data_IF_838295978288
#
_entry.id   IF_838295978288
#
_cell.length_a   1.000
_cell.length_b   1.000
_cell.length_c   1.000
_cell.angle_alpha   90.00
_cell.angle_beta   90.00
_cell.angle_gamma   90.00
#
_symmetry.space_group_name_H-M   'P 1'
#
loop_
_entity.id
_entity.type
_entity.pdbx_description
1 polymer ?
#
# COMPACT_ATOMS: atom_id res chain seq x y z
N UNK A 1 10.13 -6.60 2.61
CA UNK A 1 9.49 -6.30 4.06
C UNK A 1 9.00 -7.37 4.54
N UNK A 2 8.55 -7.89 4.53
CA UNK A 2 7.48 -9.29 5.31
C UNK A 2 8.94 -10.22 5.78
N UNK A 3 9.85 -10.62 4.76
CA UNK A 3 10.77 -11.46 5.68
C UNK A 3 11.34 -10.70 6.89
N UNK A 4 11.87 -9.45 6.80
CA UNK A 4 12.48 -8.54 7.31
C UNK A 4 11.72 -8.66 8.68
N UNK A 5 10.33 -8.30 8.82
CA UNK A 5 9.55 -7.95 9.98
C UNK A 5 9.17 -10.02 10.72
N UNK A 6 9.43 -10.68 9.69
CA UNK A 6 9.32 -12.16 10.58
C UNK A 6 10.26 -12.37 11.06
N UNK A 7 11.50 -11.77 10.23
CA UNK A 7 13.19 -12.63 10.94
C UNK A 7 13.28 -11.23 12.09
N UNK A 8 12.97 -10.32 12.11
CA UNK A 8 13.10 -9.63 13.30
C UNK A 8 12.14 -10.19 14.54
N UNK A 9 10.51 -10.31 14.45
CA UNK A 9 10.01 -11.00 15.19
C UNK A 9 10.62 -11.92 15.73
N UNK A 10 10.79 -13.43 14.97
CA UNK A 10 11.66 -14.64 15.75
C UNK A 10 12.78 -14.32 16.71
N UNK A 11 13.91 -13.37 15.93
CA UNK A 11 15.08 -13.26 16.71
C UNK A 11 14.53 -12.51 17.92
N UNK A 12 13.81 -11.42 17.99
CA UNK A 12 13.22 -11.52 19.28
C UNK A 12 12.36 -12.57 20.36
N UNK A 13 11.68 -13.80 19.55
CA UNK A 13 11.68 -14.56 20.43
C UNK A 13 12.89 -15.54 20.42
N UNK A 14 13.50 -15.17 19.92
CA UNK A 14 15.14 -15.82 20.56
C UNK A 14 15.59 -17.54 19.46
N UNK A 15 14.95 -16.96 18.24
CA UNK A 15 15.48 -17.87 17.21
C UNK A 15 16.53 -17.40 16.91
N UNK A 16 17.56 -18.55 15.98
CA UNK A 16 18.80 -17.91 15.38
C UNK A 16 18.09 -17.60 13.98
N UNK A 17 18.43 -16.58 13.55
CA UNK A 17 17.73 -16.06 12.02
C UNK A 17 18.74 -15.76 11.37
N UNK A 18 18.99 -16.06 10.04
CA UNK A 18 19.99 -15.65 9.01
C UNK A 18 18.92 -15.37 8.12
N UNK A 19 18.89 -14.18 7.03
CA UNK A 19 18.26 -13.31 6.03
C UNK A 19 18.79 -13.39 4.84
N UNK A 20 18.57 -14.00 4.03
CA UNK A 20 19.55 -13.62 2.23
C UNK A 20 18.69 -13.59 1.64
N UNK A 21 19.43 -12.68 0.40
CA UNK A 21 18.69 -12.28 -0.67
C UNK A 21 19.02 -10.68 -0.68
N UNK A 22 17.96 -9.91 -1.69
CA UNK A 22 18.10 -8.31 -1.71
C UNK A 22 16.49 -7.92 -0.94
N UNK A 23 16.78 -6.99 -0.08
CA UNK A 23 15.95 -5.95 0.63
C UNK A 23 15.06 -5.20 -0.62
N UNK A 24 14.43 -4.46 -0.02
CA UNK A 24 13.71 -3.71 -1.21
C UNK A 24 14.71 -2.47 -1.13
N UNK A 25 15.01 -2.10 -2.49
CA UNK A 25 15.62 -1.14 -2.56
C UNK A 25 15.06 0.04 -3.45
N UNK A 26 15.26 1.34 -3.71
CA UNK A 26 14.45 2.57 -4.43
C UNK A 26 15.53 2.40 -5.82
N UNK A 27 15.20 3.18 -6.29
CA UNK A 27 15.71 3.49 -7.84
C UNK A 27 16.29 4.95 -7.53
N UNK A 28 17.61 4.94 -7.26
CA UNK A 28 18.20 6.30 -7.44
C UNK A 28 19.06 6.64 -8.37
N UNK A 29 18.38 8.13 -8.64
CA UNK A 29 18.88 8.43 -10.27
C UNK A 29 19.09 10.05 -9.65
N UNK A 30 20.60 10.70 -9.68
CA UNK A 30 20.47 12.32 -9.46
C UNK A 30 20.36 12.96 -7.87
N UNK A 31 20.38 11.97 -7.04
CA UNK A 31 20.30 11.99 -5.54
C UNK A 31 19.01 12.23 -5.44
N UNK A 32 17.99 11.63 -6.49
CA UNK A 32 16.37 10.84 -6.05
C UNK A 32 16.11 9.84 -5.81
N UNK A 33 15.11 9.72 -4.50
CA UNK A 33 14.99 8.15 -4.50
C UNK A 33 13.60 7.84 -5.24
N UNK A 34 13.23 7.27 -5.84
CA UNK A 34 11.76 6.99 -6.60
C UNK A 34 11.40 5.46 -5.72
N UNK A 35 10.92 5.68 -4.86
CA UNK A 35 9.81 4.50 -4.73
C UNK A 35 8.98 3.97 -5.95
N UNK A 36 8.15 2.58 -5.47
CA UNK A 36 7.62 1.70 -6.68
C UNK A 36 5.77 2.71 -7.06
N UNK A 37 5.25 3.55 -6.60
CA UNK A 37 4.16 4.06 -6.23
C UNK A 37 3.63 3.44 -5.56
N UNK A 38 3.33 2.72 -4.43
CA UNK A 38 2.62 2.22 -3.65
C UNK A 38 2.09 2.95 -2.60
N UNK A 39 1.09 3.17 -2.32
CA UNK A 39 0.86 3.92 -1.03
C UNK A 39 0.85 3.11 0.56
N UNK A 40 1.11 4.10 1.16
CA UNK A 40 1.04 3.91 2.99
C UNK A 40 -0.32 4.12 3.33
N UNK A 41 -1.04 3.31 3.32
CA UNK A 41 -2.04 3.17 4.69
C UNK A 41 -1.44 2.31 5.76
N UNK A 42 -2.76 2.61 7.03
CA UNK A 42 -2.39 1.76 8.12
C UNK A 42 -1.00 1.46 8.72
N UNK A 43 -0.64 2.51 9.35
CA UNK A 43 1.04 2.96 9.88
C UNK A 43 0.84 1.72 11.11
N UNK A 44 -0.18 1.78 11.87
CA UNK A 44 -0.10 1.13 13.14
C UNK A 44 0.19 -0.65 13.11
N UNK A 45 0.30 -0.90 11.70
CA UNK A 45 1.18 -2.57 11.32
C UNK A 45 2.53 -2.31 11.77
N UNK A 46 3.03 -1.04 11.49
CA UNK A 46 4.47 -0.79 11.92
C UNK A 46 4.48 0.01 13.05
N UNK A 47 3.67 0.51 13.55
CA UNK A 47 3.77 0.77 15.50
C UNK A 47 3.92 -0.66 16.16
N UNK A 48 3.08 -1.56 15.68
CA UNK A 48 2.79 -2.57 16.52
C UNK A 48 4.42 -3.02 16.42
N UNK A 49 4.62 -3.73 14.95
CA UNK A 49 6.01 -4.04 14.83
C UNK A 49 7.08 -3.74 15.96
N UNK A 50 7.51 -2.38 15.68
CA UNK A 50 8.27 -1.87 16.16
C UNK A 50 8.09 -1.53 17.76
N UNK A 51 6.92 -1.57 18.82
CA UNK A 51 6.53 -1.70 19.85
C UNK A 51 6.61 -3.13 20.48
N UNK A 52 6.36 -4.19 19.41
CA UNK A 52 6.23 -5.40 20.03
C UNK A 52 8.20 -5.77 19.86
N UNK A 53 8.83 -5.17 18.84
CA UNK A 53 10.12 -5.16 18.94
C UNK A 53 10.68 -4.74 20.12
N UNK A 54 10.45 -3.66 20.81
CA UNK A 54 11.34 -2.94 21.72
C UNK A 54 11.66 -1.70 21.22
N UNK A 55 11.06 -0.71 20.23
CA UNK A 55 11.20 0.67 19.94
C UNK A 55 10.08 1.48 19.72
N UNK A 56 10.25 2.43 19.98
CA UNK A 56 9.56 3.00 19.81
C UNK A 56 9.06 3.91 18.15
N UNK A 57 8.07 3.82 17.70
CA UNK A 57 7.79 4.44 16.26
C UNK A 57 8.23 5.43 15.28
N UNK A 58 7.97 6.23 16.30
CA UNK A 58 8.17 7.62 16.47
C UNK A 58 9.63 8.18 16.59
N UNK A 59 10.19 7.01 17.22
CA UNK A 59 11.88 7.40 17.23
C UNK A 59 12.48 7.22 16.14
N UNK A 60 11.89 6.10 15.58
CA UNK A 60 12.93 5.49 14.35
C UNK A 60 12.49 6.11 12.88
N UNK A 61 11.30 6.55 12.60
CA UNK A 61 10.38 6.91 11.35
C UNK A 61 9.79 8.37 11.93
N UNK A 62 9.93 9.06 10.60
CA UNK A 62 9.10 10.33 10.70
C UNK A 62 8.02 10.04 9.71
N UNK A 63 7.03 10.05 10.09
CA UNK A 63 5.80 9.62 8.60
C UNK A 63 4.65 10.86 9.24
N UNK A 64 4.15 10.92 8.03
CA UNK A 64 3.35 12.05 7.68
C UNK A 64 2.04 12.19 7.17
N UNK A 65 0.90 12.44 7.35
CA UNK A 65 -0.20 12.76 7.18
C UNK A 65 -0.03 13.80 5.83
N UNK A 66 -0.46 13.66 4.15
CA UNK A 66 -0.10 14.62 3.67
C UNK A 66 -1.65 15.38 3.09
N UNK A 67 -1.61 16.53 3.38
CA UNK A 67 -2.88 16.89 2.62
C UNK A 67 -3.19 17.93 1.65
N UNK A 68 -3.69 17.90 0.68
CA UNK A 68 -4.79 16.61 0.07
C UNK A 68 -4.05 15.79 0.47
N UNK A 69 -4.92 14.44 -0.08
CA UNK A 69 -4.27 13.04 -0.29
C UNK A 69 -4.34 12.60 -1.73
N UNK A 70 -5.27 12.89 -2.00
CA UNK A 70 -5.87 12.81 -3.43
C UNK A 70 -6.13 14.16 -4.34
N UNK A 71 -5.40 14.25 -5.15
CA UNK A 71 -5.90 15.08 -6.34
C UNK A 71 -6.69 14.34 -7.99
N UNK A 72 -8.22 14.37 -7.93
CA UNK A 72 -8.30 13.97 -9.24
C UNK A 72 -8.64 15.03 -10.54
N UNK A 73 -7.97 14.76 -11.17
CA UNK A 73 -8.01 15.95 -12.29
C UNK A 73 -8.45 15.42 -13.57
N UNK A 74 -9.37 16.11 -13.98
CA UNK A 74 -10.27 15.74 -14.82
C UNK A 74 -10.16 16.69 -16.24
N UNK A 75 -9.28 17.58 -16.21
CA UNK A 75 -8.99 18.71 -17.16
C UNK A 75 -9.75 20.17 -16.76
N UNK A 76 -11.09 19.73 -17.04
CA UNK A 76 -12.35 20.80 -16.79
C UNK A 76 -12.71 20.97 -15.36
N UNK A 77 -12.68 19.65 -14.33
CA UNK A 77 -12.64 19.62 -13.14
C UNK A 77 -11.68 19.00 -11.93
N UNK A 78 -11.38 19.40 -10.90
CA UNK A 78 -10.48 19.20 -9.86
C UNK A 78 -11.16 18.87 -8.93
N UNK A 79 -11.08 17.33 -8.32
CA UNK A 79 -11.40 17.63 -6.74
C UNK A 79 -10.34 16.94 -5.97
N UNK A 80 -10.19 17.73 -4.78
CA UNK A 80 -9.17 17.41 -3.84
C UNK A 80 -9.75 16.90 -2.56
N UNK A 81 -9.59 15.44 -2.41
CA UNK A 81 -9.53 14.74 -1.29
C UNK A 81 -8.81 14.76 -0.44
N UNK A 82 -9.48 15.60 1.14
CA UNK A 82 -8.55 15.87 2.06
C UNK A 82 -8.30 14.42 3.07
N UNK A 83 -7.09 14.19 3.50
CA UNK A 83 -6.49 13.53 4.27
C UNK A 83 -7.34 13.27 5.72
N UNK A 84 -7.35 12.14 6.17
CA UNK A 84 -8.10 11.57 7.45
C UNK A 84 -9.55 12.58 7.83
N UNK A 85 -9.99 13.24 6.82
CA UNK A 85 -11.29 14.24 6.52
C UNK A 85 -12.65 13.63 6.32
N UNK A 86 -13.54 12.60 6.04
CA UNK A 86 -14.79 12.22 5.42
C UNK A 86 -15.22 13.84 5.56
N UNK A 87 -15.54 14.55 6.42
CA UNK A 87 -16.57 15.24 6.21
C UNK A 87 -15.67 16.68 5.46
N UNK A 88 -14.42 17.18 5.03
CA UNK A 88 -14.00 17.87 3.85
C UNK A 88 -14.37 17.03 2.82
N UNK A 89 -13.54 15.82 2.57
CA UNK A 89 -14.47 15.05 1.35
C UNK A 89 -15.55 15.61 1.00
N UNK A 90 -16.41 14.92 1.79
CA UNK A 90 -17.71 15.54 1.84
C UNK A 90 -18.14 16.79 1.10
N UNK A 91 -17.95 17.94 1.40
CA UNK A 91 -18.03 19.08 1.04
C UNK A 91 -17.55 19.42 0.12
N UNK A 92 -15.92 18.94 -0.26
CA UNK A 92 -15.34 19.07 -1.70
C UNK A 92 -16.59 18.61 -3.03
N UNK A 93 -16.39 17.29 -2.56
CA UNK A 93 -17.68 16.81 -3.59
C UNK A 93 -19.19 17.48 -3.82
N UNK A 94 -19.73 18.04 -2.64
CA UNK A 94 -20.81 18.84 -2.88
C UNK A 94 -20.79 20.04 -3.77
N UNK A 95 -19.37 20.71 -2.84
CA UNK A 95 -18.77 21.96 -3.90
C UNK A 95 -18.96 22.09 -5.44
N UNK A 96 -18.36 20.60 -5.69
CA UNK A 96 -18.32 20.60 -6.61
C UNK A 96 -18.77 19.90 -7.74
N UNK A 97 -19.57 19.02 -7.39
CA UNK A 97 -20.55 18.16 -8.25
C UNK A 97 -22.05 18.03 -7.60
N UNK A 98 -22.14 18.89 -6.66
CA UNK A 98 -23.33 18.98 -5.71
C UNK A 98 -23.99 17.96 -5.00
N UNK A 99 -25.16 18.58 -3.76
CA UNK A 99 -25.47 17.65 -2.73
C UNK A 99 -25.99 16.00 -3.13
N UNK A 100 -26.50 15.90 -4.09
CA UNK A 100 -26.82 14.34 -4.53
C UNK A 100 -25.79 13.87 -4.87
N UNK A 101 -24.51 14.04 -5.50
CA UNK A 101 -23.05 13.21 -5.74
C UNK A 101 -22.73 13.18 -4.47
N UNK A 102 -22.55 14.28 -3.41
CA UNK A 102 -22.12 14.01 -2.02
C UNK A 102 -22.77 12.67 -1.44
N UNK A 103 -23.81 13.18 -1.52
CA UNK A 103 -24.88 11.90 -0.98
C UNK A 103 -24.63 10.03 -1.61
N UNK A 104 -24.47 10.07 -2.64
CA UNK A 104 -24.39 8.98 -3.43
C UNK A 104 -22.93 8.42 -3.05
N UNK A 105 -21.57 9.16 -2.63
CA UNK A 105 -20.25 9.17 -1.98
C UNK A 105 -20.30 8.18 -0.45
N UNK A 106 -21.32 9.15 0.04
CA UNK A 106 -21.24 8.94 1.31
C UNK A 106 -22.25 7.62 1.39
N UNK A 107 -23.36 7.25 0.76
CA UNK A 107 -23.95 5.90 0.56
C UNK A 107 -22.90 4.96 0.31
N UNK A 108 -21.87 4.87 -0.66
CA UNK A 108 -21.07 4.07 -1.20
C UNK A 108 -19.99 3.79 0.26
N UNK A 109 -19.60 4.60 0.82
CA UNK A 109 -18.53 4.55 1.85
C UNK A 109 -19.24 3.85 3.17
N UNK A 110 -20.20 4.37 3.47
CA UNK A 110 -21.33 3.63 4.31
C UNK A 110 -21.83 2.13 3.96
N UNK A 111 -21.71 1.74 2.70
CA UNK A 111 -21.63 -0.15 2.40
C UNK A 111 -20.19 -0.80 2.46
N UNK A 112 -19.16 0.02 2.26
CA UNK A 112 -17.87 -0.17 1.73
C UNK A 112 -17.19 -0.47 3.55
N UNK A 113 -17.67 0.34 4.81
CA UNK A 113 -17.53 0.52 6.09
C UNK A 113 -18.19 -0.71 6.70
N UNK A 114 -19.10 -0.97 6.02
CA UNK A 114 -19.99 -2.65 6.89
C UNK A 114 -19.11 -3.54 5.96
N UNK A 115 -18.68 -3.86 4.76
CA UNK A 115 -18.06 -5.04 4.43
C UNK A 115 -16.52 -5.27 5.17
N UNK A 116 -16.47 -3.74 5.13
CA UNK A 116 -14.66 -3.70 5.86
C UNK A 116 -14.73 -4.71 7.35
N UNK A 117 -15.67 -4.23 7.96
CA UNK A 117 -16.06 -4.92 9.34
C UNK A 117 -15.81 -6.38 9.59
N UNK A 118 -17.00 -6.91 8.65
CA UNK A 118 -16.86 -8.41 7.72
C UNK A 118 -15.75 -8.88 7.42
N UNK A 119 -15.07 -8.45 6.68
CA UNK A 119 -13.65 -9.12 5.67
C UNK A 119 -12.49 -8.67 6.40
N UNK A 120 -12.08 -7.95 7.22
CA UNK A 120 -10.79 -7.19 7.69
C UNK A 120 -10.33 -8.58 7.84
N UNK A 121 -10.54 -9.19 8.87
CA UNK A 121 -10.07 -10.25 10.04
C UNK A 121 -9.54 -11.05 9.03
N UNK A 122 -10.39 -11.96 7.64
CA UNK A 122 -10.00 -12.83 7.45
C UNK A 122 -9.10 -12.85 6.14
N UNK A 123 -9.62 -11.36 5.74
CA UNK A 123 -8.69 -11.00 4.02
C UNK A 123 -7.39 -10.22 4.64
N UNK A 124 -7.19 -9.36 5.85
CA UNK A 124 -6.43 -8.30 6.01
C UNK A 124 -5.35 -8.90 7.06
N UNK A 125 -6.47 -9.08 8.41
CA UNK A 125 -5.43 -9.50 9.47
C UNK A 125 -5.16 -10.54 9.98
N UNK A 126 -5.54 -11.85 9.35
CA UNK A 126 -5.38 -13.17 9.38
C UNK A 126 -5.50 -13.94 8.41
N UNK A 127 -4.53 -15.15 8.41
CA UNK A 127 -5.05 -16.05 7.82
C UNK A 127 -5.92 -16.42 6.62
N UNK A 128 -6.25 -16.80 5.77
CA UNK A 128 -7.56 -17.01 5.04
C UNK A 128 -7.53 -18.39 5.66
N UNK A 129 -8.91 -18.25 6.31
CA UNK A 129 -9.72 -19.32 6.12
C UNK A 129 -11.97 -19.87 5.79
N UNK A 130 -11.64 -20.90 5.20
CA UNK A 130 -13.00 -21.41 4.35
C UNK A 130 -14.12 -21.26 5.65
N UNK A 131 -12.80 -22.06 6.72
CA UNK A 131 -14.38 -21.76 8.28
C UNK A 131 -14.89 -20.33 8.36
N UNK A 132 -13.82 -19.39 8.43
CA UNK A 132 -14.43 -18.21 8.05
C UNK A 132 -15.47 -17.47 7.44
N UNK A 133 -15.34 -18.06 6.31
CA UNK A 133 -15.50 -17.67 4.93
C UNK A 133 -16.91 -17.15 4.80
N UNK A 134 -17.77 -16.26 4.85
CA UNK A 134 -19.43 -16.27 4.64
C UNK A 134 -19.32 -15.83 3.45
N UNK A 135 -20.11 -16.65 2.74
CA UNK A 135 -21.19 -16.58 1.84
C UNK A 135 -21.44 -15.68 1.33
N UNK A 136 -22.24 -15.43 2.27
CA UNK A 136 -23.72 -14.21 2.22
C UNK A 136 -23.33 -12.79 2.56
N UNK A 137 -22.22 -12.69 3.00
CA UNK A 137 -21.10 -11.28 3.01
C UNK A 137 -20.72 -11.38 1.39
N UNK A 138 -20.46 -12.45 0.84
CA UNK A 138 -19.91 -11.95 -0.54
C UNK A 138 -20.56 -11.90 -1.55
N UNK A 139 -21.67 -12.34 -1.19
CA UNK A 139 -23.10 -12.50 -2.16
C UNK A 139 -23.88 -11.20 -1.96
N UNK A 140 -23.73 -10.99 -0.74
CA UNK A 140 -24.24 -9.49 -0.02
C UNK A 140 -23.58 -8.44 -0.90
N UNK A 141 -22.38 -8.20 -1.06
CA UNK A 141 -21.36 -7.18 -1.96
C UNK A 141 -21.69 -6.51 -3.48
N UNK A 142 -22.85 -6.04 -3.47
CA UNK A 142 -23.57 -5.48 -4.26
C UNK A 142 -22.68 -4.25 -4.96
N UNK A 143 -22.43 -4.08 -6.21
CA UNK A 143 -21.59 -3.05 -6.66
C UNK A 143 -22.62 -1.44 -5.79
N UNK A 144 -21.97 -1.05 -5.80
CA UNK A 144 -22.86 0.53 -5.37
C UNK A 144 -23.05 0.92 -7.06
N UNK A 145 -24.46 1.39 -7.18
CA UNK A 145 -24.53 2.15 -8.01
C UNK A 145 -24.01 3.74 -8.25
N UNK A 146 -23.13 4.28 -8.73
CA UNK A 146 -22.68 4.90 -8.61
C UNK A 146 -23.12 5.85 -10.06
N UNK A 147 -24.11 7.21 -9.87
CA UNK A 147 -24.70 7.27 -11.15
C UNK A 147 -23.95 8.55 -11.56
N UNK A 148 -23.35 9.23 -10.52
CA UNK A 148 -22.42 10.18 -10.95
C UNK A 148 -21.15 10.01 -12.14
N UNK A 149 -20.64 10.42 -12.96
CA UNK A 149 -19.61 10.28 -14.30
C UNK A 149 -18.16 10.44 -13.35
N UNK A 150 -18.01 11.26 -12.57
CA UNK A 150 -16.48 11.57 -12.00
C UNK A 150 -16.55 10.79 -10.89
N UNK A 151 -17.56 10.36 -10.09
CA UNK A 151 -17.44 9.54 -8.75
C UNK A 151 -16.96 8.13 -9.34
N UNK A 152 -17.88 8.06 -10.58
CA UNK A 152 -18.18 6.79 -11.04
C UNK A 152 -16.31 6.71 -11.42
N UNK A 153 -15.58 7.01 -12.25
CA UNK A 153 -14.29 7.01 -12.97
C UNK A 153 -13.56 7.56 -11.20
N UNK A 154 -13.62 7.72 -10.59
CA UNK A 154 -12.53 7.85 -9.39
C UNK A 154 -12.60 6.56 -8.91
N UNK A 155 -14.09 5.91 -8.40
CA UNK A 155 -14.06 4.44 -7.95
C UNK A 155 -13.33 3.64 -8.79
N UNK A 156 -14.14 3.65 -9.64
CA UNK A 156 -13.27 2.71 -11.19
C UNK A 156 -11.67 2.54 -11.09
N UNK A 157 -10.81 3.73 -10.65
CA UNK A 157 -9.39 3.86 -10.88
C UNK A 157 -9.05 2.82 -9.64
N UNK A 158 -9.99 2.48 -8.63
CA UNK A 158 -9.25 1.71 -7.15
C UNK A 158 -8.94 0.30 -7.95
N UNK A 159 -9.57 -0.09 -8.52
CA UNK A 159 -9.45 -1.05 -9.12
C UNK A 159 -7.81 -1.61 -9.50
N UNK A 160 -7.68 -0.20 -10.57
CA UNK A 160 -6.12 -0.39 -11.37
C UNK A 160 -5.05 -0.83 -10.12
N UNK A 161 -4.77 -0.64 -8.69
CA UNK A 161 -4.10 -0.76 -7.45
C UNK A 161 -4.06 -2.21 -6.95
N UNK A 162 -4.86 -3.35 -7.76
CA UNK A 162 -4.54 -4.39 -7.64
C UNK A 162 -4.31 -5.23 -8.68
N UNK A 163 -4.28 -4.40 -9.95
CA UNK A 163 -3.91 -4.96 -11.36
C UNK A 163 -5.23 -5.22 -12.19
N UNK A 164 -6.13 -4.58 -11.79
CA UNK A 164 -7.41 -5.21 -12.64
C UNK A 164 -7.60 -3.79 -13.74
N UNK A 165 -8.11 -3.93 -14.68
CA UNK A 165 -8.97 -2.75 -15.52
C UNK A 165 -9.91 -1.94 -14.81
N UNK A 166 -9.81 -0.62 -14.95
CA UNK A 166 -10.48 0.49 -14.60
C UNK A 166 -11.87 -0.23 -14.41
N UNK A 167 -12.79 0.18 -13.45
CA UNK A 167 -14.14 -0.54 -13.29
C UNK A 167 -14.61 -0.78 -12.06
N UNK A 168 -16.09 -0.40 -11.50
CA UNK A 168 -16.28 -0.81 -10.32
C UNK A 168 -16.87 -2.13 -9.78
N UNK A 169 -15.28 -2.85 -9.27
CA UNK A 169 -15.59 -3.84 -8.60
C UNK A 169 -15.85 -3.85 -7.23
N UNK A 170 -15.79 -4.92 -6.80
CA UNK A 170 -16.67 -4.91 -4.91
C UNK A 170 -16.01 -4.48 -4.28
N UNK A 171 -14.46 -4.28 -4.50
CA UNK A 171 -13.44 -3.85 -3.41
C UNK A 171 -12.68 -2.58 -3.74
N UNK A 172 -13.31 -1.85 -4.91
CA UNK A 172 -13.20 -0.79 -5.24
C UNK A 172 -13.45 0.55 -3.85
N UNK A 173 -15.03 0.23 -3.80
CA UNK A 173 -15.09 1.23 -2.56
C UNK A 173 -14.43 0.85 -1.18
N UNK A 174 -14.20 -0.58 -0.73
CA UNK A 174 -13.76 -0.74 0.06
C UNK A 174 -12.40 -0.37 0.14
N UNK A 175 -11.44 -0.44 -0.65
CA UNK A 175 -10.04 0.22 -0.87
C UNK A 175 -10.39 2.08 -0.86
N UNK A 176 -11.44 2.94 -1.07
CA UNK A 176 -11.62 3.80 -1.39
C UNK A 176 -11.86 4.29 0.57
N UNK A 177 -12.75 3.13 1.34
CA UNK A 177 -13.15 3.52 2.79
C UNK A 177 -11.87 3.42 3.16
N UNK A 178 -10.87 2.35 2.77
CA UNK A 178 -9.81 2.10 3.69
C UNK A 178 -9.22 2.80 4.23
N UNK A 179 -8.49 4.00 2.54
CA UNK A 179 -7.89 5.28 2.41
C UNK A 179 -8.51 6.15 3.24
N UNK A 180 -9.94 6.21 3.17
CA UNK A 180 -10.22 7.18 4.01
C UNK A 180 -10.16 7.14 5.46
N UNK A 181 -10.21 6.04 6.04
CA UNK A 181 -10.79 6.02 7.14
C UNK A 181 -9.16 6.24 8.18
N UNK A 182 -8.18 5.32 7.64
CA UNK A 182 -6.90 5.12 8.01
C UNK A 182 -5.97 6.27 7.86
N UNK A 183 -6.26 7.03 6.64
CA UNK A 183 -5.67 8.05 5.85
C UNK A 183 -4.29 7.13 5.32
N UNK A 184 -3.65 8.48 4.16
CA UNK A 184 -2.74 7.70 3.54
C UNK A 184 -1.62 8.44 3.77
N UNK A 185 0.09 7.96 4.17
CA UNK A 185 0.66 8.35 5.12
C UNK A 185 1.92 8.39 4.01
N UNK A 186 3.00 9.13 4.23
CA UNK A 186 3.98 9.32 3.73
C UNK A 186 5.83 9.01 4.92
N UNK A 187 6.11 8.33 4.49
CA UNK A 187 7.83 7.76 5.44
C UNK A 187 8.59 8.74 4.76
N UNK A 188 8.96 10.14 5.35
CA UNK A 188 10.27 11.09 5.37
C UNK A 188 11.52 9.75 4.58
N UNK A 189 11.88 9.93 3.21
CA UNK A 189 12.80 9.02 2.87
C UNK A 189 12.51 7.98 2.36
N UNK A 190 10.88 7.97 2.08
CA UNK A 190 10.58 6.88 1.35
C UNK A 190 10.38 5.30 1.57
N UNK A 191 10.19 4.36 1.10
CA UNK A 191 9.82 3.03 2.19
C UNK A 191 11.95 2.26 1.88
N UNK A 192 12.70 2.95 1.45
CA UNK A 192 13.75 2.61 1.66
C UNK A 192 13.96 3.09 3.36
N UNK A 193 13.91 3.79 3.46
CA UNK A 193 13.83 4.10 4.85
C UNK A 193 12.99 3.54 5.51
N UNK A 194 12.06 3.38 5.99
CA UNK A 194 11.13 2.18 6.54
C UNK A 194 11.62 1.02 6.33
N UNK A 195 12.31 0.28 5.08
CA UNK A 195 12.48 -1.17 5.05
C UNK A 195 14.35 -1.12 5.61
N UNK A 196 15.24 -0.15 5.65
CA UNK A 196 16.49 0.46 6.55
C UNK A 196 16.25 0.34 8.32
N UNK A 197 14.97 0.97 8.48
CA UNK A 197 14.44 1.35 9.89
C UNK A 197 14.53 -0.55 9.99
N UNK A 198 13.32 -1.50 9.62
CA UNK A 198 13.57 -2.60 10.08
C UNK A 198 14.46 -3.35 9.80
N UNK A 199 15.32 -3.24 9.11
CA UNK A 199 16.26 -3.98 8.88
C UNK A 199 17.47 -3.63 10.07
N UNK A 200 17.71 -2.27 10.26
CA UNK A 200 18.72 -2.07 11.98
C UNK A 200 17.90 -2.43 12.89
N UNK A 201 16.48 -2.59 12.66
CA UNK A 201 16.18 -3.06 13.79
C UNK A 201 15.91 -5.11 14.42
N UNK A 202 16.23 -5.67 12.92
CA UNK A 202 16.55 -7.12 12.93
C UNK A 202 17.90 -7.44 13.21
N UNK A 203 18.82 -6.22 12.63
CA UNK A 203 20.37 -6.48 13.02
C UNK A 203 20.55 -6.51 14.37
N UNK A 204 20.04 -5.86 15.24
CA UNK A 204 20.16 -5.00 16.50
C UNK A 204 19.40 -6.21 17.50
N UNK A 205 18.36 -7.16 17.00
CA UNK A 205 17.48 -8.45 17.48
C UNK A 205 18.52 -9.55 17.25
N UNK A 206 19.61 -9.40 16.61
CA UNK A 206 20.96 -10.13 16.07
C UNK A 206 20.45 -11.28 14.81
N UNK A 207 19.76 -10.78 13.75
CA UNK A 207 19.53 -11.26 12.64
C UNK A 207 20.72 -11.24 11.67
N UNK A 208 21.22 -12.66 11.39
CA UNK A 208 22.44 -12.43 10.45
C UNK A 208 22.14 -12.13 9.11
N UNK A 209 22.97 -11.63 8.04
CA UNK A 209 22.24 -11.03 6.88
C UNK A 209 23.68 -11.89 6.08
N UNK A 210 23.09 -13.37 5.48
CA UNK A 210 24.24 -14.01 5.32
C UNK A 210 23.42 -15.28 4.29
N UNK A 211 24.29 -16.23 3.27
CA UNK A 211 23.96 -17.02 2.69
C UNK A 211 24.30 -17.82 3.36
N UNK A 212 23.25 -18.61 4.59
CA UNK A 212 23.51 -19.86 5.31
C UNK A 212 22.63 -21.31 4.08
N UNK A 213 23.05 -22.32 4.41
CA UNK A 213 22.74 -23.60 3.86
C UNK A 213 22.39 -24.33 4.84
N UNK A 214 22.13 -24.53 6.15
CA UNK A 214 22.02 -25.23 7.14
C UNK A 214 20.44 -24.83 8.10
N UNK A 215 19.57 -24.99 7.97
CA UNK A 215 18.61 -24.38 8.95
C UNK A 215 17.22 -25.48 9.02
N UNK A 216 16.81 -25.30 10.54
CA UNK A 216 15.21 -26.09 10.68
C UNK A 216 14.22 -25.56 10.16
N UNK A 217 13.98 -24.52 9.96
CA UNK A 217 13.19 -24.12 8.86
C UNK A 217 13.61 -22.94 7.79
N UNK A 218 12.82 -22.71 7.08
CA UNK A 218 13.16 -22.10 5.82
C UNK A 218 11.60 -21.31 5.31
N UNK A 219 12.05 -20.08 5.18
CA UNK A 219 10.80 -19.43 4.82
C UNK A 219 11.02 -18.50 3.62
N UNK A 220 10.54 -19.06 1.70
CA UNK A 220 10.82 -18.61 1.13
C UNK A 220 9.86 -16.95 1.04
N UNK A 221 10.33 -15.70 0.43
CA UNK A 221 10.13 -15.19 0.52
C UNK A 221 10.14 -13.82 -0.79
N UNK A 222 10.78 -14.84 -1.72
CA UNK A 222 11.14 -14.43 -2.91
C UNK A 222 9.43 -14.14 -3.74
N UNK A 223 9.14 -12.55 -4.11
CA UNK A 223 8.06 -12.10 -4.58
C UNK A 223 8.68 -11.27 -5.96
N UNK A 224 8.55 -11.65 -7.05
CA UNK A 224 8.11 -11.09 -8.26
C UNK A 224 6.87 -10.32 -8.79
N UNK A 225 7.09 -9.28 -8.50
CA UNK A 225 5.65 -8.57 -8.56
C UNK A 225 5.65 -7.87 -10.12
N UNK A 226 4.71 -8.00 -10.87
CA UNK A 226 4.41 -7.04 -12.54
C UNK A 226 4.13 -5.64 -12.27
N UNK A 227 4.84 -5.10 -12.86
CA UNK A 227 5.19 -3.45 -12.45
C UNK A 227 4.41 -3.17 -13.73
N UNK A 228 4.28 -1.56 -14.26
CA UNK A 228 3.83 -1.35 -15.40
C UNK A 228 5.33 -0.46 -15.96
N UNK A 229 5.14 -0.35 -16.76
CA UNK A 229 6.26 0.71 -17.28
C UNK A 229 6.12 2.31 -16.14
N UNK A 230 7.17 2.62 -16.10
CA UNK A 230 7.03 4.24 -14.93
C UNK A 230 8.10 4.71 -15.64
N UNK A 231 7.24 6.44 -15.84
CA UNK A 231 8.28 7.30 -15.42
C UNK A 231 8.95 8.13 -14.30
N UNK A 232 10.15 7.89 -14.30
CA UNK A 232 10.00 8.87 -12.97
C UNK A 232 11.17 10.21 -13.37
N UNK A 233 10.39 11.43 -12.33
CA UNK A 233 10.65 12.58 -12.13
C UNK A 233 11.23 13.04 -11.03
N UNK A 234 12.31 13.55 -10.98
CA UNK A 234 12.91 14.81 -10.09
C UNK A 234 12.52 16.15 -10.48
N UNK A 235 12.17 16.43 -9.43
CA UNK A 235 11.61 18.14 -9.84
C UNK A 235 12.41 18.70 -7.70
N UNK A 236 12.86 19.78 -8.53
CA UNK A 236 13.66 21.05 -7.52
C UNK A 236 13.16 22.46 -7.84
N UNK A 237 12.76 22.69 -6.73
CA UNK A 237 12.48 24.43 -6.66
C UNK A 237 10.68 24.45 -7.11
N UNK A 238 9.99 23.45 -7.01
CA UNK A 238 8.66 23.54 -6.90
C UNK A 238 7.72 24.20 -5.66
N UNK A 239 7.23 25.26 -6.17
CA UNK A 239 6.78 26.37 -4.85
C UNK A 239 5.56 25.52 -4.52
N UNK A 240 4.84 24.85 -4.66
CA UNK A 240 3.77 24.61 -3.74
C UNK A 240 4.25 23.02 -3.33
N UNK A 241 2.77 22.48 -2.44
CA UNK A 241 2.93 21.04 -1.86
C UNK A 241 2.53 20.10 -2.78
N UNK A 242 3.27 19.11 -3.47
CA UNK A 242 2.10 18.50 -4.26
C UNK A 242 1.42 17.31 -3.20
N UNK A 243 0.41 16.38 -3.71
CA UNK A 243 -0.59 15.40 -2.90
C UNK A 243 0.48 14.27 -3.14
N UNK A 244 0.16 13.02 -2.35
CA UNK A 244 0.86 11.85 -2.13
C UNK A 244 0.91 11.36 -3.52
N UNK A 245 -0.68 11.81 -4.29
CA UNK A 245 -1.09 11.57 -5.63
C UNK A 245 -1.77 12.33 -6.28
N UNK A 246 -1.84 12.58 -7.59
CA UNK A 246 -2.55 13.22 -8.40
C UNK A 246 -3.05 12.13 -9.45
N UNK A 247 -4.36 11.74 -9.83
CA UNK A 247 -4.74 10.82 -11.19
C UNK A 247 -5.48 11.72 -11.87
N UNK A 248 -4.97 12.19 -13.18
CA UNK A 248 -5.17 12.72 -14.39
C UNK A 248 -6.18 11.76 -15.41
N UNK A 249 -7.33 12.01 -15.68
CA UNK A 249 -8.34 11.63 -16.59
C UNK A 249 -8.03 11.91 -18.13
N UNK A 250 -7.54 11.18 -19.22
CA UNK A 250 -7.24 12.18 -20.66
C UNK A 250 -8.68 11.96 -21.57
N UNK A 251 -8.97 12.45 -22.35
CA UNK A 251 -9.52 12.50 -23.17
C UNK A 251 -10.22 11.38 -24.03
N UNK A 252 -8.84 10.82 -24.21
CA UNK A 252 -8.89 9.40 -25.14
C UNK A 252 -9.43 8.20 -23.82
N UNK A 253 -9.11 8.33 -22.98
CA UNK A 253 -10.10 7.21 -21.51
C UNK A 253 -8.90 6.81 -21.01
N UNK A 254 -7.55 7.21 -20.98
CA UNK A 254 -6.20 6.32 -20.22
C UNK A 254 -6.37 7.65 -19.44
N UNK A 255 -5.24 7.30 -18.29
CA UNK A 255 -5.04 7.97 -16.89
C UNK A 255 -3.52 8.17 -17.08
N UNK A 256 -3.22 9.10 -16.44
CA UNK A 256 -1.71 9.23 -15.66
C UNK A 256 -2.12 9.39 -14.15
N UNK A 257 -1.41 8.23 -13.44
CA UNK A 257 -1.63 7.96 -12.20
C UNK A 257 0.22 8.92 -11.69
N UNK A 258 0.51 9.85 -10.67
CA UNK A 258 1.43 10.77 -10.36
C UNK A 258 1.48 10.13 -9.17
N UNK A 259 2.47 9.37 -8.42
CA UNK A 259 2.83 9.51 -6.90
C UNK A 259 4.03 10.42 -6.77
N UNK A 260 3.80 11.11 -5.44
CA UNK A 260 5.04 12.38 -5.52
C UNK A 260 5.60 11.96 -4.15
N UNK A 261 6.71 11.84 -3.81
CA UNK A 261 7.27 11.28 -2.74
C UNK A 261 8.04 12.92 -2.28
N UNK A 262 7.84 13.50 -0.91
CA UNK A 262 8.32 14.49 -0.77
C UNK A 262 9.86 13.74 -0.29
N UNK A 263 11.07 14.84 -0.43
CA UNK A 263 12.34 14.73 0.22
C UNK A 263 12.79 15.71 0.81
N UNK A 264 12.43 16.83 0.58
CA UNK A 264 12.97 18.21 1.13
C UNK A 264 11.87 18.92 0.37
N UNK A 265 11.65 20.50 1.27
CA UNK A 265 11.29 21.64 0.72
C UNK A 265 11.68 21.96 -0.66
N UNK A 266 10.41 21.77 -1.56
CA UNK A 266 10.93 21.83 -3.29
C UNK A 266 11.62 20.72 -3.57
N UNK A 267 11.95 19.62 -3.10
CA UNK A 267 12.06 18.47 -3.89
C UNK A 267 11.11 17.37 -3.74
N UNK A 268 11.32 17.16 -5.06
CA UNK A 268 10.03 15.60 -5.51
C UNK A 268 10.52 14.77 -6.19
N UNK A 269 10.43 13.66 -5.77
CA UNK A 269 10.46 12.45 -6.62
C UNK A 269 9.10 11.81 -6.98
N UNK A 270 8.88 12.19 -8.32
CA UNK A 270 7.42 11.47 -8.97
C UNK A 270 7.25 10.19 -9.93
N UNK A 271 6.64 9.21 -9.53
CA UNK A 271 6.64 7.94 -10.17
C UNK A 271 5.25 8.25 -10.96
N UNK A 272 5.66 8.16 -12.47
CA UNK A 272 4.29 8.10 -13.25
C UNK A 272 3.68 6.60 -13.79
N UNK A 273 3.01 6.00 -13.35
CA UNK A 273 2.15 5.09 -14.23
C UNK A 273 0.72 5.33 -15.27
N UNK A 274 0.84 4.32 -16.47
CA UNK A 274 -0.27 4.77 -17.23
C UNK A 274 0.54 6.02 -18.87
N UNK A 275 -0.83 6.69 -18.81
CA UNK A 275 0.18 7.36 -20.21
C UNK A 275 1.01 8.25 -19.40
N UNK A 276 2.25 8.33 -20.23
CA UNK A 276 3.29 9.06 -19.15
C UNK A 276 3.66 10.29 -20.03
N UNK A 277 2.99 11.06 -20.83
CA UNK A 277 3.29 12.04 -21.18
C UNK A 277 2.25 13.42 -21.05
N UNK A 278 3.47 13.98 -19.71
CA UNK A 278 2.58 15.01 -18.46
C UNK A 278 4.04 16.12 -19.19
N UNK A 279 4.06 17.67 -19.38
CA UNK A 279 4.82 18.47 -19.56
C UNK A 279 4.49 19.51 -18.00
N UNK A 280 3.36 19.11 -17.17
CA UNK A 280 3.24 20.04 -15.65
C UNK A 280 4.50 20.28 -14.85
N UNK A 281 5.59 19.51 -14.94
CA UNK A 281 6.63 19.75 -14.29
C UNK A 281 8.10 19.98 -15.07
N UNK A 282 7.76 20.63 -16.16
CA UNK A 282 8.89 20.61 -17.05
C UNK A 282 9.85 21.66 -16.53
N UNK A 283 9.05 22.91 -16.49
CA UNK A 283 10.01 23.84 -15.42
C UNK A 283 10.85 23.58 -14.28
N UNK A 284 10.80 22.57 -13.39
CA UNK A 284 11.78 22.19 -12.23
C UNK A 284 11.90 20.57 -12.33
N UNK A 285 12.08 19.76 -13.58
CA UNK A 285 12.68 18.46 -13.98
C UNK A 285 14.30 18.57 -13.73
N UNK A 286 14.56 17.93 -13.11
CA UNK A 286 15.85 17.48 -12.98
C UNK A 286 16.60 16.12 -13.46
N UNK A 287 15.27 15.39 -12.99
CA UNK A 287 15.74 13.81 -13.75
C UNK A 287 14.57 13.90 -14.38
N UNK A 288 14.95 12.78 -15.80
CA UNK A 288 13.41 12.47 -16.21
C UNK A 288 13.57 11.35 -17.27
N UNK A 289 13.37 10.11 -16.39
CA UNK A 289 13.99 8.73 -17.16
C UNK A 289 12.50 7.71 -16.80
N UNK A 290 12.87 6.66 -18.16
CA UNK A 290 11.82 5.50 -18.16
C UNK A 290 12.38 4.81 -17.66
N UNK A 291 11.60 3.75 -16.61
CA UNK A 291 12.02 2.27 -16.04
C UNK A 291 11.15 1.57 -16.33
N UNK A 292 11.56 0.87 -17.13
CA UNK A 292 10.76 -0.76 -17.71
C UNK A 292 9.80 -1.18 -16.73
N UNK A 293 8.96 -1.61 -17.83
CA UNK A 293 7.73 -2.70 -16.69
C UNK A 293 8.60 -4.06 -16.05
N UNK A 294 8.11 -4.64 -15.24
CA UNK A 294 8.67 -6.05 -14.55
C UNK A 294 7.65 -6.47 -15.04
N UNK A 295 7.85 -7.91 -15.55
CA UNK A 295 7.03 -9.03 -15.63
C UNK A 295 7.11 -9.91 -14.59
N UNK A 296 6.27 -10.03 -13.28
CA UNK A 296 6.58 -11.05 -12.25
C UNK A 296 5.58 -11.92 -12.85
N UNK A 297 6.08 -13.02 -11.91
CA UNK A 297 5.06 -14.61 -11.92
C UNK A 297 3.95 -14.44 -11.50
N UNK A 298 2.53 -14.33 -12.35
CA UNK A 298 1.52 -14.18 -11.73
C UNK A 298 0.48 -15.74 -11.19
N UNK A 299 1.25 -15.97 -10.10
CA UNK A 299 0.58 -16.94 -8.65
C UNK A 299 -0.89 -16.30 -8.91
N UNK A 300 -1.78 -17.36 -9.52
CA UNK A 300 -3.13 -16.34 -9.27
C UNK A 300 -4.28 -16.85 -8.12
N UNK A 301 -3.29 -16.94 -6.55
CA UNK A 301 -4.31 -17.77 -5.63
C UNK A 301 -4.16 -16.44 -4.70
N UNK A 302 -4.89 -15.71 -4.94
CA UNK A 302 -5.24 -14.16 -3.66
C UNK A 302 -5.28 -14.70 -2.62
N UNK A 303 -5.90 -15.86 -2.08
CA UNK A 303 -6.60 -15.82 -0.80
C UNK A 303 -5.76 -16.30 0.10
N UNK A 304 -4.75 -16.89 -0.28
CA UNK A 304 -3.68 -16.91 1.31
C UNK A 304 -2.36 -16.23 1.49
N UNK A 305 -1.86 -15.23 2.12
CA UNK A 305 -0.74 -15.07 2.19
C UNK A 305 0.09 -15.86 2.32
N UNK A 306 0.26 -16.77 3.20
CA UNK A 306 1.44 -18.02 3.49
C UNK A 306 1.01 -19.12 2.89
N UNK A 307 1.77 -20.16 2.33
CA UNK A 307 1.72 -21.79 2.23
C UNK A 307 2.46 -22.07 2.92
N UNK A 308 2.22 -23.17 3.81
CA UNK A 308 2.78 -24.00 4.40
C UNK A 308 3.24 -25.25 3.40
N UNK A 309 4.03 -25.77 2.70
CA UNK A 309 5.05 -26.38 1.81
C UNK A 309 4.77 -27.81 2.39
N UNK A 310 5.50 -28.03 3.66
CA UNK A 310 5.37 -28.49 5.35
C UNK A 310 5.37 -28.49 6.62
N UNK A 311 5.86 -28.68 7.90
CA UNK A 311 6.08 -28.22 8.81
C UNK A 311 7.15 -27.46 9.08
N UNK A 312 8.19 -27.22 8.04
CA UNK A 312 9.18 -26.91 8.23
C UNK A 312 9.61 -25.68 7.08
N UNK A 313 8.77 -25.83 5.92
CA UNK A 313 9.20 -24.85 4.58
C UNK A 313 7.68 -24.19 4.90
N UNK A 314 7.69 -22.41 4.42
CA UNK A 314 6.38 -21.58 4.51
C UNK A 314 6.85 -20.57 3.02
N UNK A 315 6.69 -20.45 2.32
CA UNK A 315 6.24 -19.41 1.02
C UNK A 315 5.10 -18.56 1.43
N UNK A 316 5.73 -17.37 1.53
CA UNK A 316 4.58 -16.31 0.85
C UNK A 316 4.28 -15.81 -0.36
N UNK A 317 3.00 -16.13 -0.14
CA UNK A 317 1.82 -15.54 -1.37
C UNK A 317 2.13 -13.70 -2.08
N UNK A 318 1.35 -13.52 -2.61
CA UNK A 318 0.84 -12.25 -3.16
C UNK A 318 0.83 -11.52 -2.02
N UNK A 319 1.35 -10.12 -2.01
CA UNK A 319 1.47 -9.15 -0.91
C UNK A 319 1.02 -7.61 -1.26
N UNK A 320 -0.26 -7.54 -1.22
CA UNK A 320 -1.18 -6.33 -1.69
C UNK A 320 -0.82 -5.29 -1.49
N UNK A 321 -0.32 -4.66 -0.65
CA UNK A 321 0.69 -3.63 -0.22
C UNK A 321 1.28 -3.60 0.79
N UNK A 322 2.40 -2.34 1.23
CA UNK A 322 2.94 -2.34 2.20
C UNK A 322 2.36 -2.75 3.59
N UNK A 323 1.23 -2.40 3.88
CA UNK A 323 0.71 -3.05 5.01
C UNK A 323 0.62 -4.40 5.41
N UNK A 324 0.10 -5.05 4.22
CA UNK A 324 -0.02 -6.78 4.25
C UNK A 324 1.77 -7.30 4.51
N UNK A 325 2.64 -6.27 4.28
CA UNK A 325 4.09 -7.37 4.45
C UNK A 325 3.85 -6.95 5.28
N UNK A 326 3.90 -6.57 6.19
CA UNK A 326 4.30 -6.09 7.88
C UNK A 326 3.54 -7.21 8.35
N UNK A 327 1.34 -7.44 8.17
CA UNK A 327 1.10 -8.03 8.78
C UNK A 327 1.75 -9.43 8.42
N UNK A 328 1.76 -10.11 7.33
CA UNK A 328 2.25 -11.58 6.52
C UNK A 328 3.58 -11.68 7.42
N UNK A 329 4.19 -10.58 7.80
CA UNK A 329 5.33 -11.12 8.75
C UNK A 329 5.47 -11.72 9.80
N UNK A 330 4.60 -10.95 10.52
CA UNK A 330 3.52 -11.33 11.84
C UNK A 330 3.61 -12.62 11.92
N UNK A 331 2.16 -12.93 11.01
CA UNK A 331 1.50 -14.32 10.71
C UNK A 331 2.82 -15.31 10.56
N UNK A 332 3.66 -15.29 9.47
CA UNK A 332 4.69 -16.24 9.48
C UNK A 332 5.86 -16.15 10.75
N UNK A 333 6.31 -15.69 11.45
CA UNK A 333 6.84 -15.83 12.90
C UNK A 333 5.64 -16.70 13.69
N UNK A 334 4.85 -16.22 13.61
CA UNK A 334 3.34 -17.21 14.28
C UNK A 334 3.71 -18.37 13.95
N UNK A 335 3.41 -18.68 12.73
CA UNK A 335 3.36 -20.13 12.07
C UNK A 335 4.27 -20.55 12.41
N UNK A 336 5.97 -20.30 12.07
CA UNK A 336 7.29 -21.24 12.85
C UNK A 336 7.53 -21.54 14.34
N UNK A 337 6.57 -20.52 14.93
CA UNK A 337 6.21 -20.63 16.29
C UNK A 337 5.55 -21.37 17.20
N UNK A 338 4.17 -22.33 16.40
CA UNK A 338 3.44 -22.96 16.29
C UNK A 338 2.39 -22.52 16.83
N UNK A 339 2.20 -20.85 16.75
CA UNK A 339 1.19 -20.16 17.45
C UNK A 339 0.06 -20.57 16.54
N UNK A 340 -0.81 -20.42 16.66
CA UNK A 340 -2.15 -20.52 15.92
C UNK A 340 -2.86 -18.69 15.92
N UNK A 341 -2.64 -18.88 14.34
CA UNK A 341 -3.23 -16.81 14.23
C UNK A 341 -4.85 -16.79 14.71
N UNK A 342 -5.38 -16.98 15.48
CA UNK A 342 -6.74 -17.20 16.05
C UNK A 342 -6.64 -15.22 16.49
N UNK A 343 -8.34 -14.83 16.07
CA UNK A 343 -8.30 -14.07 17.40
C UNK A 343 -8.39 -14.22 18.34
N UNK A 344 -7.65 -13.09 19.26
CA UNK A 344 -8.16 -13.14 20.59
C UNK A 344 -9.58 -12.77 20.56
N UNK A 345 -10.30 -13.28 21.19
CA UNK A 345 -11.88 -12.88 21.44
C UNK A 345 -11.56 -12.37 22.85
N UNK A 346 -10.66 -10.70 22.86
CA UNK A 346 -10.92 -10.22 23.98
C UNK A 346 -11.66 -9.00 23.30
N UNK A 347 -12.61 -8.77 23.99
CA UNK A 347 -13.85 -7.46 24.01
C UNK A 347 -13.29 -6.45 24.18
#
# INVERSE_FOLDING_TARGET
>A
MAALTAAARLAKAKYQVTLSGSSYQNTEIGGFYFDHGQLFTLPAVYRDFFQKTGKHFGQVLDVQAMNPAFVFDFGDLQINFANLSRNERIKEIESKLGAAAATEWNQALKQAEYLWDRIRENYFEWEFSLLRFNPDTYLRMRAVNIQNPYLYKILANYATYLGYPAGIYKWSHVLAFVEESFGIWQVSGGFQALTNAIKVRASELGVTFDHDTEFDYYIDATQTHSLPEQRLIGIQGYPGKLPIRTIKFHNDGLTTDIYATKMETGKYSLVLTGKLEISDFDEYKIVDQIRPGVVGDSDNQVLTKIRTVNKRKFKIRHLDSISHAGITGELLANAVRGIKNRPSHEH
#
